data_IF_536252143142
#
_entry.id   IF_536252143142
#
_cell.length_a   1.000
_cell.length_b   1.000
_cell.length_c   1.000
_cell.angle_alpha   90.00
_cell.angle_beta   90.00
_cell.angle_gamma   90.00
#
_symmetry.space_group_name_H-M   'P 1'
#
loop_
_entity.id
_entity.type
_entity.pdbx_description
1 polymer ?
#
# COMPACT_ATOMS: atom_id res chain seq x y z
N UNK A 1 -13.24 21.24 -41.07
CA UNK A 1 -12.49 19.96 -40.79
C UNK A 1 -13.16 18.76 -39.55
N UNK A 2 -14.32 18.28 -39.85
CA UNK A 2 -15.00 17.04 -39.19
C UNK A 2 -13.20 15.87 -38.92
N UNK A 3 -12.63 15.54 -38.01
CA UNK A 3 -12.12 14.33 -38.31
C UNK A 3 -13.27 13.02 -38.05
N UNK A 4 -12.99 12.39 -39.08
CA UNK A 4 -13.62 11.33 -39.30
C UNK A 4 -13.60 10.12 -37.58
N UNK A 5 -14.64 10.12 -37.03
CA UNK A 5 -14.84 9.08 -36.16
C UNK A 5 -14.74 7.63 -36.86
N UNK A 6 -13.33 6.97 -36.91
CA UNK A 6 -13.18 5.75 -37.25
C UNK A 6 -13.87 5.30 -36.20
N UNK A 7 -14.95 4.17 -36.91
CA UNK A 7 -15.36 2.97 -36.06
C UNK A 7 -14.56 2.38 -35.46
N UNK A 8 -14.36 2.04 -34.84
CA UNK A 8 -13.68 1.16 -34.07
C UNK A 8 -14.52 -0.07 -34.09
N UNK A 9 -13.90 -1.08 -34.78
CA UNK A 9 -14.76 -2.51 -34.45
C UNK A 9 -15.29 -3.03 -33.08
N UNK A 10 -16.08 -3.17 -32.61
CA UNK A 10 -16.63 -3.37 -31.29
C UNK A 10 -17.09 -5.09 -31.68
N UNK A 11 -16.73 -5.97 -30.76
CA UNK A 11 -17.34 -7.30 -30.33
C UNK A 11 -18.62 -7.46 -29.91
N UNK A 12 -19.37 -8.73 -29.86
CA UNK A 12 -20.66 -8.62 -29.13
C UNK A 12 -20.79 -8.48 -27.83
N UNK A 13 -19.75 -8.53 -26.93
CA UNK A 13 -19.73 -7.84 -25.81
C UNK A 13 -19.03 -6.16 -25.59
N UNK A 14 -19.55 -5.49 -27.11
CA UNK A 14 -18.98 -4.35 -26.56
C UNK A 14 -17.34 -3.71 -26.26
N UNK A 15 -16.91 -4.92 -26.60
CA UNK A 15 -15.19 -4.75 -26.34
C UNK A 15 -14.67 -4.36 -27.65
N UNK A 16 -13.48 -3.51 -27.48
CA UNK A 16 -12.25 -3.86 -27.88
C UNK A 16 -11.78 -4.38 -28.28
N UNK A 17 -11.06 -5.07 -29.11
CA UNK A 17 -9.72 -6.73 -29.24
C UNK A 17 -8.75 -6.29 -28.40
N UNK A 18 -8.14 -4.65 -28.21
CA UNK A 18 -6.96 -4.35 -27.14
C UNK A 18 -7.70 -4.71 -26.06
N UNK A 19 -9.12 -4.57 -26.07
CA UNK A 19 -9.51 -4.28 -24.37
C UNK A 19 -9.53 -5.95 -24.08
N UNK A 20 -9.61 -6.83 -24.91
CA UNK A 20 -10.08 -8.23 -24.44
C UNK A 20 -8.65 -8.65 -24.26
N UNK A 21 -7.83 -8.37 -24.82
CA UNK A 21 -6.40 -8.74 -24.30
C UNK A 21 -5.86 -8.06 -23.28
N UNK A 22 -6.48 -6.98 -23.34
CA UNK A 22 -5.75 -6.28 -21.92
C UNK A 22 -6.32 -7.40 -20.45
N UNK A 23 -7.65 -7.38 -20.39
CA UNK A 23 -8.31 -8.15 -19.79
C UNK A 23 -8.07 -9.59 -19.73
N UNK A 24 -7.79 -10.34 -20.55
CA UNK A 24 -7.27 -11.68 -20.23
C UNK A 24 -6.00 -11.63 -19.70
N UNK A 25 -5.18 -10.85 -20.41
CA UNK A 25 -3.32 -10.54 -19.34
C UNK A 25 -3.27 -10.41 -18.58
N UNK A 26 -4.68 -9.39 -17.75
CA UNK A 26 -4.89 -9.08 -16.59
C UNK A 26 -5.21 -10.56 -15.47
N UNK A 27 -6.00 -11.06 -15.91
CA UNK A 27 -6.59 -12.57 -15.55
C UNK A 27 -5.07 -13.73 -15.43
N UNK A 28 -4.19 -13.56 -16.20
CA UNK A 28 -3.06 -14.41 -16.37
C UNK A 28 -1.73 -13.94 -15.35
N UNK A 29 -2.10 -12.53 -15.19
CA UNK A 29 -0.80 -11.87 -14.37
C UNK A 29 -1.52 -11.65 -12.79
N UNK A 30 -2.50 -11.26 -12.57
CA UNK A 30 -3.32 -10.48 -11.39
C UNK A 30 -2.73 -9.19 -11.12
N UNK A 31 -2.18 -8.98 -11.84
CA UNK A 31 -1.75 -7.35 -11.59
C UNK A 31 -1.69 -6.79 -12.88
N UNK A 32 -2.01 -5.30 -12.66
CA UNK A 32 -2.21 -4.40 -14.10
C UNK A 32 -1.21 -3.56 -14.68
N UNK A 33 0.11 -3.61 -13.50
CA UNK A 33 1.32 -3.22 -14.28
C UNK A 33 2.09 -4.28 -15.17
N UNK A 34 1.79 -5.22 -15.08
CA UNK A 34 2.28 -6.54 -15.49
C UNK A 34 1.42 -6.68 -17.13
N UNK A 35 -0.07 -6.39 -16.65
CA UNK A 35 -0.86 -6.37 -17.92
C UNK A 35 0.03 -5.37 -18.95
N UNK A 36 0.48 -4.00 -18.59
CA UNK A 36 0.33 -3.03 -19.14
C UNK A 36 1.79 -3.20 -19.62
N UNK A 37 2.91 -4.23 -19.16
CA UNK A 37 4.23 -3.86 -19.85
C UNK A 37 3.89 -4.77 -20.79
N UNK A 38 3.44 -5.96 -20.65
CA UNK A 38 3.72 -7.01 -21.09
C UNK A 38 2.62 -6.49 -22.83
N UNK A 39 1.59 -6.09 -22.29
CA UNK A 39 0.66 -5.27 -23.92
C UNK A 39 1.43 -3.93 -24.59
N UNK A 40 2.45 -3.40 -23.74
CA UNK A 40 3.02 -2.21 -23.94
C UNK A 40 1.83 -0.99 -24.40
N UNK A 41 0.84 -1.41 -23.51
CA UNK A 41 -0.03 -0.28 -23.47
C UNK A 41 0.01 0.99 -22.05
N UNK A 42 0.26 2.39 -22.75
CA UNK A 42 0.33 3.41 -22.03
C UNK A 42 -0.82 3.15 -21.03
N UNK A 43 -0.57 3.52 -19.71
CA UNK A 43 -1.32 3.81 -18.40
C UNK A 43 -2.50 4.64 -18.61
N UNK A 44 -2.37 5.67 -19.81
CA UNK A 44 -3.38 6.44 -19.80
C UNK A 44 -4.64 6.06 -20.45
N UNK A 45 -4.36 5.17 -21.69
CA UNK A 45 -5.38 4.46 -22.55
C UNK A 45 -6.07 3.63 -21.95
N UNK A 46 -5.63 2.85 -21.04
CA UNK A 46 -6.71 1.81 -19.85
C UNK A 46 -6.87 2.90 -18.81
N UNK A 47 -6.62 3.83 -18.26
CA UNK A 47 -7.26 4.54 -17.09
C UNK A 47 -8.28 5.59 -18.03
N UNK A 48 -8.24 5.19 -19.57
CA UNK A 48 -9.39 6.14 -20.57
C UNK A 48 -10.45 4.94 -20.70
N UNK A 49 -10.32 3.49 -20.58
CA UNK A 49 -11.15 2.85 -20.68
C UNK A 49 -11.80 2.55 -19.79
N UNK A 50 -11.14 2.49 -18.41
CA UNK A 50 -12.04 2.63 -16.57
C UNK A 50 -13.11 3.89 -16.92
N UNK A 51 -12.53 4.95 -17.11
CA UNK A 51 -13.74 5.88 -17.04
C UNK A 51 -14.55 6.61 -18.28
N UNK A 52 -14.23 6.07 -19.39
CA UNK A 52 -15.09 6.26 -20.86
C UNK A 52 -16.01 5.44 -21.25
N UNK A 53 -15.14 3.97 -20.85
CA UNK A 53 -15.78 2.78 -21.41
C UNK A 53 -16.90 1.94 -20.26
N UNK A 54 -18.38 1.74 -20.70
CA UNK A 54 -18.71 1.00 -19.63
C UNK A 54 -18.90 -0.34 -20.21
N UNK A 55 -18.79 -1.10 -21.09
CA UNK A 55 -18.35 -2.43 -21.54
C UNK A 55 -17.19 -2.76 -20.64
N UNK A 56 -15.99 -1.89 -20.96
CA UNK A 56 -14.69 -2.53 -20.81
C UNK A 56 -14.50 -2.55 -18.78
N UNK A 57 -15.82 -1.14 -17.93
CA UNK A 57 -15.59 -1.25 -16.98
C UNK A 57 -16.00 -2.74 -16.27
N UNK A 58 -17.25 -3.21 -16.83
CA UNK A 58 -17.97 -4.67 -16.22
C UNK A 58 -17.06 -5.53 -16.65
N UNK A 59 -16.55 -6.01 -17.68
CA UNK A 59 -16.19 -7.32 -18.16
C UNK A 59 -14.64 -7.06 -17.07
N UNK A 60 -13.96 -6.01 -16.77
CA UNK A 60 -12.78 -5.81 -15.83
C UNK A 60 -13.28 -6.24 -14.50
N UNK A 61 -14.17 -5.57 -14.29
CA UNK A 61 -14.45 -5.64 -12.62
C UNK A 61 -15.03 -7.24 -12.42
N UNK A 62 -15.93 -7.89 -13.36
CA UNK A 62 -16.09 -9.35 -13.17
C UNK A 62 -14.77 -10.55 -12.95
N UNK A 63 -13.89 -9.93 -13.93
CA UNK A 63 -12.32 -10.49 -13.77
C UNK A 63 -12.17 -10.56 -12.83
N UNK A 64 -11.63 -9.27 -11.87
CA UNK A 64 -11.47 -8.70 -10.38
C UNK A 64 -12.15 -9.49 -9.16
N UNK A 65 -13.19 -9.56 -9.47
CA UNK A 65 -14.15 -10.46 -8.41
C UNK A 65 -13.65 -11.78 -8.59
N UNK A 66 -13.60 -12.19 -9.57
CA UNK A 66 -13.39 -13.51 -9.90
C UNK A 66 -11.90 -14.41 -9.43
N UNK A 67 -11.04 -13.00 -10.17
CA UNK A 67 -9.57 -13.67 -9.29
C UNK A 67 -9.42 -13.13 -7.96
N UNK A 68 -10.18 -12.35 -7.05
CA UNK A 68 -10.42 -12.15 -5.72
C UNK A 68 -10.85 -13.24 -5.31
N UNK A 69 -11.67 -14.04 -5.36
CA UNK A 69 -12.33 -14.75 -4.97
C UNK A 69 -11.41 -15.98 -4.74
N UNK A 70 -10.23 -16.61 -6.34
CA UNK A 70 -9.30 -17.56 -6.16
C UNK A 70 -7.98 -17.05 -5.30
N UNK A 71 -7.60 -15.77 -4.96
CA UNK A 71 -6.90 -15.26 -3.61
C UNK A 71 -6.96 -15.84 -2.79
N UNK A 72 -8.56 -15.38 -2.45
CA UNK A 72 -9.19 -15.34 -0.66
C UNK A 72 -8.66 -17.42 -0.67
N UNK A 73 -9.40 -18.11 -1.85
CA UNK A 73 -8.96 -19.81 -1.61
C UNK A 73 -7.63 -19.96 -1.31
N UNK A 74 -6.82 -19.31 -1.67
CA UNK A 74 -5.17 -19.70 -1.92
C UNK A 74 -4.52 -19.05 -0.61
N UNK A 75 -4.78 -18.30 -0.17
CA UNK A 75 -4.50 -17.62 1.36
C UNK A 75 -5.67 -18.38 2.42
N UNK A 76 -6.57 -18.81 2.33
CA UNK A 76 -7.43 -20.32 3.49
C UNK A 76 -6.24 -21.20 3.19
N UNK A 77 -5.85 -21.60 2.19
CA UNK A 77 -4.80 -23.01 1.90
C UNK A 77 -3.83 -22.55 2.75
N UNK A 78 -3.32 -21.42 2.48
CA UNK A 78 -2.27 -21.09 3.44
C UNK A 78 -2.12 -20.94 4.77
N UNK A 79 -3.13 -20.33 5.55
CA UNK A 79 -3.92 -20.29 6.64
C UNK A 79 -4.45 -21.63 7.13
N UNK A 80 -4.56 -22.34 6.63
CA UNK A 80 -4.18 -23.86 7.25
C UNK A 80 -3.36 -24.73 7.12
N UNK A 81 -2.33 -23.87 6.55
CA UNK A 81 -1.01 -24.65 6.93
C UNK A 81 0.15 -23.93 7.58
N UNK A 82 -0.46 -23.23 7.85
CA UNK A 82 -0.02 -21.73 8.89
C UNK A 82 0.42 -22.82 10.38
N UNK A 83 -0.62 -23.38 11.00
CA UNK A 83 -0.34 -23.88 12.35
C UNK A 83 0.98 -24.75 12.51
N UNK A 84 1.08 -25.45 11.21
CA UNK A 84 2.17 -26.65 11.12
C UNK A 84 3.15 -26.29 10.99
N UNK A 85 3.40 -25.37 10.01
CA UNK A 85 4.59 -24.73 10.14
C UNK A 85 5.20 -23.26 10.98
N UNK A 86 4.32 -23.19 12.16
CA UNK A 86 4.86 -22.45 13.02
C UNK A 86 5.24 -23.51 14.24
N UNK A 87 4.66 -24.66 14.68
CA UNK A 87 4.99 -25.53 15.16
C UNK A 87 6.72 -26.21 14.42
N UNK A 88 6.61 -26.43 13.80
CA UNK A 88 7.73 -26.80 13.11
C UNK A 88 8.75 -25.65 13.24
N UNK A 89 8.78 -24.58 13.17
CA UNK A 89 9.70 -23.30 13.42
C UNK A 89 9.93 -23.07 14.62
N UNK A 90 8.64 -23.50 15.98
CA UNK A 90 9.20 -23.57 17.09
C UNK A 90 10.05 -24.73 17.60
N UNK A 91 10.55 -25.64 16.58
CA UNK A 91 10.81 -27.15 16.84
C UNK A 91 12.61 -26.65 16.14
N UNK A 92 12.13 -25.98 15.49
CA UNK A 92 13.81 -26.03 15.02
C UNK A 92 15.36 -25.82 15.48
N UNK A 93 15.39 -26.48 15.27
CA UNK A 93 17.28 -26.76 15.95
C UNK A 93 18.39 -26.18 15.29
N UNK A 94 19.20 -25.88 15.20
CA UNK A 94 20.44 -25.35 14.71
C UNK A 94 22.06 -26.52 15.31
N UNK A 95 22.66 -27.39 14.49
CA UNK A 95 23.58 -27.96 14.65
C UNK A 95 24.99 -27.30 15.65
N UNK A 96 25.58 -27.33 16.33
CA UNK A 96 26.94 -26.61 16.70
C UNK A 96 27.70 -27.93 16.93
N UNK A 97 28.99 -27.35 16.68
CA UNK A 97 29.91 -28.09 17.26
C UNK A 97 30.47 -27.65 18.43
N UNK A 98 30.31 -29.14 19.11
CA UNK A 98 31.24 -28.91 20.43
C UNK A 98 32.52 -29.67 20.73
N UNK A 99 33.75 -29.65 21.45
CA UNK A 99 34.48 -29.78 21.76
C UNK A 99 34.52 -30.74 22.74
N UNK A 100 34.90 -31.76 23.23
CA UNK A 100 34.66 -32.77 24.76
C UNK A 100 35.83 -32.03 25.79
N UNK A 101 35.63 -31.38 26.75
CA UNK A 101 36.87 -30.66 26.93
C UNK A 101 37.83 -31.72 27.94
N UNK A 102 37.25 -33.05 27.93
CA UNK A 102 38.50 -34.09 28.54
C UNK A 102 39.43 -35.00 27.42
N UNK A 103 38.77 -35.53 26.31
CA UNK A 103 39.24 -35.79 25.42
C UNK A 103 39.27 -35.16 24.06
N UNK A 104 38.91 -34.15 23.94
CA UNK A 104 39.31 -33.54 22.88
C UNK A 104 38.21 -33.65 21.25
N UNK A 105 37.77 -34.64 21.29
CA UNK A 105 36.63 -35.26 20.39
C UNK A 105 35.58 -33.84 20.36
N UNK A 106 35.71 -33.57 18.75
CA UNK A 106 34.93 -32.85 18.27
C UNK A 106 33.38 -33.81 17.69
N UNK A 107 32.42 -33.01 18.45
CA UNK A 107 30.73 -33.95 17.80
C UNK A 107 29.81 -32.65 17.91
N UNK A 108 28.92 -33.16 17.05
CA UNK A 108 27.85 -31.60 16.78
C UNK A 108 26.99 -32.30 17.48
N UNK A 109 25.71 -31.46 18.22
CA UNK A 109 24.79 -31.17 19.09
C UNK A 109 23.98 -30.13 18.33
N UNK A 110 22.58 -30.95 18.05
CA UNK A 110 21.44 -29.72 17.63
C UNK A 110 20.96 -29.19 19.41
N UNK A 111 21.06 -27.83 18.72
CA UNK A 111 20.54 -27.18 20.18
C UNK A 111 19.53 -26.23 19.36
N UNK A 112 17.98 -25.91 20.88
CA UNK A 112 17.67 -24.89 19.11
C UNK A 112 17.49 -23.47 19.45
N UNK A 113 16.85 -23.56 18.22
CA UNK A 113 17.22 -21.79 17.53
C UNK A 113 16.40 -20.65 18.05
N UNK A 114 16.94 -20.45 19.22
CA UNK A 114 16.50 -19.56 20.19
C UNK A 114 16.05 -18.28 19.12
N UNK A 115 16.74 -17.71 18.41
CA UNK A 115 16.35 -16.77 17.48
C UNK A 115 15.67 -16.81 16.91
N UNK A 116 15.39 -17.98 15.76
CA UNK A 116 14.11 -18.58 14.69
C UNK A 116 12.65 -18.52 15.93
N UNK A 117 12.90 -19.05 17.13
CA UNK A 117 11.75 -19.23 18.06
C UNK A 117 11.39 -17.77 19.05
N UNK A 118 12.49 -16.90 18.92
CA UNK A 118 11.83 -15.64 19.17
C UNK A 118 11.38 -14.57 18.11
N UNK A 119 11.64 -14.58 17.40
CA UNK A 119 11.33 -14.09 15.93
C UNK A 119 9.65 -14.84 15.57
N UNK A 120 9.58 -15.86 16.20
CA UNK A 120 8.52 -16.30 16.09
C UNK A 120 7.40 -15.66 17.36
N UNK A 121 7.36 -15.94 18.33
CA UNK A 121 7.11 -15.20 19.01
C UNK A 121 6.36 -13.62 18.93
N UNK A 122 7.54 -13.50 18.54
CA UNK A 122 7.32 -11.87 18.52
C UNK A 122 6.18 -11.28 17.26
N UNK A 123 6.17 -12.17 16.18
CA UNK A 123 5.49 -12.08 14.73
C UNK A 123 3.79 -12.75 15.61
N UNK A 124 3.55 -13.71 16.69
CA UNK A 124 2.42 -14.46 17.00
C UNK A 124 2.19 -13.15 18.07
N UNK A 125 3.00 -12.67 18.69
CA UNK A 125 2.52 -11.55 19.87
C UNK A 125 1.77 -10.14 18.98
N UNK A 126 2.37 -9.78 17.93
CA UNK A 126 2.10 -8.84 16.54
C UNK A 126 0.80 -8.91 16.07
N UNK A 127 0.84 -10.14 15.93
CA UNK A 127 -0.91 -10.77 14.92
C UNK A 127 -1.63 -10.95 16.00
N UNK A 128 -1.95 -11.06 17.26
CA UNK A 128 -2.39 -10.76 18.20
C UNK A 128 -2.63 -9.80 19.27
N UNK A 129 -2.20 -8.38 18.58
CA UNK A 129 -2.37 -7.01 18.90
C UNK A 129 -1.86 -7.04 20.31
N UNK A 130 -0.57 -8.36 20.76
CA UNK A 130 -0.37 -7.68 22.35
C UNK A 130 1.08 -7.14 21.81
N UNK A 131 2.02 -6.95 20.61
CA UNK A 131 2.61 -6.09 20.60
C UNK A 131 2.54 -5.18 19.41
N UNK A 132 2.33 -3.61 19.28
CA UNK A 132 2.03 -3.15 18.90
C UNK A 132 3.77 -2.86 17.51
N UNK A 133 3.07 -3.18 16.00
CA UNK A 133 3.83 -3.22 14.59
C UNK A 133 4.44 -1.88 14.68
N UNK A 134 5.59 -1.63 14.80
CA UNK A 134 6.05 -0.16 14.92
C UNK A 134 6.78 -0.02 13.68
N UNK A 135 6.08 0.02 12.51
CA UNK A 135 6.72 0.17 11.09
C UNK A 135 6.81 2.07 11.05
N UNK A 136 7.82 2.34 11.56
CA UNK A 136 8.25 3.48 10.72
C UNK A 136 8.87 3.66 9.12
N UNK A 137 7.09 4.13 8.70
CA UNK A 137 7.26 5.08 7.11
C UNK A 137 8.32 5.94 7.20
N UNK A 138 9.37 6.11 6.97
CA UNK A 138 9.92 7.63 6.72
C UNK A 138 9.73 8.12 4.79
N UNK A 139 8.01 8.31 5.55
CA UNK A 139 7.11 8.90 3.69
C UNK A 139 8.33 10.00 4.18
N UNK A 140 9.48 10.18 3.20
CA UNK A 140 9.79 11.80 2.31
C UNK A 140 8.79 12.14 2.25
N UNK A 141 8.03 13.08 2.92
CA UNK A 141 7.52 13.97 2.76
C UNK A 141 8.23 15.18 3.30
N UNK A 142 9.08 16.03 2.76
CA UNK A 142 9.36 17.38 3.64
C UNK A 142 8.06 17.99 4.25
N UNK A 143 7.81 17.40 5.42
CA UNK A 143 7.30 17.93 6.15
C UNK A 143 8.40 19.16 6.78
N UNK A 144 8.09 20.59 6.25
CA UNK A 144 7.80 21.78 6.19
C UNK A 144 7.59 22.15 8.11
N UNK A 145 7.98 21.67 9.00
CA UNK A 145 8.06 21.63 10.66
C UNK A 145 7.88 23.06 10.31
N UNK A 146 6.23 23.32 10.95
CA UNK A 146 5.43 24.57 11.35
C UNK A 146 6.53 25.17 12.78
N UNK A 147 7.53 26.17 12.87
CA UNK A 147 7.62 26.67 13.92
C UNK A 147 6.71 26.93 15.31
N UNK A 148 7.15 26.21 16.26
CA UNK A 148 6.26 26.57 17.22
C UNK A 148 5.23 27.64 17.52
N UNK A 149 6.17 29.05 16.98
CA UNK A 149 4.85 30.17 16.92
C UNK A 149 4.06 30.16 15.53
N UNK A 150 4.69 29.47 14.57
CA UNK A 150 3.66 29.44 13.36
C UNK A 150 2.36 28.39 14.19
N UNK A 151 3.10 27.46 14.55
CA UNK A 151 1.47 25.87 15.31
C UNK A 151 0.93 26.62 15.62
N UNK A 152 1.45 27.72 16.85
CA UNK A 152 0.36 28.52 17.90
C UNK A 152 -0.42 29.77 17.04
N UNK A 153 0.04 30.39 16.24
CA UNK A 153 -0.81 31.67 15.58
C UNK A 153 -1.84 30.19 14.40
N UNK A 154 -1.58 29.05 14.35
CA UNK A 154 -2.37 28.23 13.07
C UNK A 154 -3.70 27.94 14.55
N UNK A 155 -3.69 27.32 15.49
CA UNK A 155 -4.57 26.79 16.78
C UNK A 155 -5.20 28.38 17.08
N UNK A 156 -4.84 29.55 17.14
CA UNK A 156 -5.41 30.21 17.41
C UNK A 156 -6.27 30.75 16.34
N UNK A 157 -6.11 30.85 15.32
CA UNK A 157 -7.16 30.52 14.05
C UNK A 157 -8.15 29.85 14.04
N UNK A 158 -8.03 28.78 14.31
CA UNK A 158 -8.66 27.52 14.74
C UNK A 158 -9.54 27.90 15.66
N UNK A 159 -9.20 28.86 16.69
CA UNK A 159 -10.16 29.06 17.68
C UNK A 159 -11.21 30.50 17.56
N UNK A 160 -10.52 30.70 16.45
CA UNK A 160 -11.44 32.16 15.81
C UNK A 160 -10.85 33.37 16.54
N UNK A 161 -9.14 33.64 17.04
CA UNK A 161 -8.92 34.66 17.12
C UNK A 161 -7.85 35.10 16.50
N UNK A 162 -7.78 36.19 16.95
CA UNK A 162 -6.45 36.88 15.44
C UNK A 162 -5.49 36.57 15.96
N UNK A 163 -4.46 36.48 14.36
CA UNK A 163 -3.07 36.75 14.50
C UNK A 163 -2.08 38.11 13.65
N UNK A 164 -1.33 38.12 14.59
CA UNK A 164 -0.53 39.03 14.04
C UNK A 164 0.16 39.11 12.69
N UNK A 165 -0.27 39.93 11.71
CA UNK A 165 0.05 40.10 10.36
C UNK A 165 0.98 39.66 9.90
N UNK A 166 2.44 39.19 10.42
CA UNK A 166 3.55 38.52 9.89
C UNK A 166 2.86 37.24 9.85
N UNK A 167 2.39 36.26 10.70
CA UNK A 167 2.55 35.27 11.14
C UNK A 167 1.12 34.50 10.39
N UNK A 168 0.46 35.24 9.83
CA UNK A 168 -0.86 35.25 8.88
C UNK A 168 -0.09 35.23 7.56
N UNK A 169 0.68 36.23 6.87
CA UNK A 169 1.19 36.35 6.04
C UNK A 169 2.08 34.78 5.41
N UNK A 170 2.78 34.48 6.46
CA UNK A 170 3.53 33.22 6.91
C UNK A 170 2.66 31.79 6.17
N UNK A 171 1.65 32.41 7.32
CA UNK A 171 0.87 30.74 7.10
C UNK A 171 -0.30 30.68 5.62
N UNK A 172 -0.90 31.95 5.01
CA UNK A 172 -1.32 32.27 4.01
C UNK A 172 -0.47 31.48 2.89
N UNK A 173 1.30 31.96 2.97
CA UNK A 173 1.80 31.90 1.61
C UNK A 173 2.53 30.10 1.49
N UNK A 174 2.44 29.28 3.12
CA UNK A 174 2.46 27.69 3.03
C UNK A 174 0.79 27.02 2.66
N UNK A 175 -0.05 28.18 2.61
CA UNK A 175 -1.60 27.32 1.94
C UNK A 175 -1.88 26.95 3.34
N UNK A 176 -1.45 26.82 4.32
CA UNK A 176 -2.51 26.64 5.83
C UNK A 176 -3.68 27.82 5.90
N UNK A 177 -4.09 28.47 5.43
CA UNK A 177 -5.16 29.26 6.02
C UNK A 177 -4.90 30.62 4.44
N UNK A 178 -6.84 30.83 4.49
CA UNK A 178 -6.89 31.84 3.26
C UNK A 178 -7.57 33.49 3.83
N UNK A 179 -7.03 34.30 3.02
CA UNK A 179 -7.65 35.27 3.70
C UNK A 179 -8.97 35.83 3.09
N UNK A 180 -10.15 35.66 4.41
CA UNK A 180 -11.70 36.26 3.93
C UNK A 180 -11.71 37.75 3.10
N UNK A 181 -12.17 38.00 2.78
CA UNK A 181 -12.69 39.18 2.62
C UNK A 181 -13.61 40.35 3.45
N UNK A 182 -13.58 39.95 4.42
CA UNK A 182 -14.13 40.34 5.77
C UNK A 182 -12.89 40.81 6.62
N UNK A 183 -12.17 41.91 6.88
CA UNK A 183 -11.04 42.41 7.78
C UNK A 183 -10.74 41.92 9.07
N UNK A 184 -10.04 40.44 8.84
CA UNK A 184 -9.64 39.99 9.91
C UNK A 184 -9.90 38.69 10.19
N UNK A 185 -10.60 38.31 9.09
CA UNK A 185 -11.14 36.61 9.79
C UNK A 185 -10.61 35.42 8.27
N UNK A 186 -10.17 34.53 8.81
CA UNK A 186 -9.37 33.46 8.17
C UNK A 186 -9.73 32.48 7.82
N UNK A 187 -10.23 31.43 7.00
CA UNK A 187 -10.61 30.22 6.73
C UNK A 187 -9.27 29.17 6.90
N UNK A 188 -9.57 28.27 7.07
CA UNK A 188 -8.77 27.08 7.64
C UNK A 188 -8.55 26.00 6.21
N UNK A 189 -7.55 25.70 5.16
CA UNK A 189 -7.42 24.84 4.30
C UNK A 189 -7.70 23.38 4.91
N UNK A 190 -8.50 22.83 5.00
CA UNK A 190 -8.43 21.06 5.54
C UNK A 190 -7.93 20.32 4.22
N UNK A 191 -6.67 19.62 4.87
CA UNK A 191 -6.00 18.78 3.87
C UNK A 191 -6.41 16.63 4.37
#
# INVERSE_FOLDING_TARGET
>A
MTKGSQLVARGDDGLMDDQRRYIQKYAETGSEAQAQENLDFPRRRVRNWHNNDQAFRTAFNTVVEGIHEGVVQRLKVVEEKLPDAIEELLSATKSVRVECPKCKLKFSVDIDNTAIQAKMVDMLMKSQGHLKEVTRHEVGVDEEVLSSALRMALSMVQKGAQIGVDSAQELIRRGKIEETSVEGEYRILEE
#
